data_IF_895358024469
#
_entry.id   IF_895358024469
#
_cell.length_a   1.000
_cell.length_b   1.000
_cell.length_c   1.000
_cell.angle_alpha   90.00
_cell.angle_beta   90.00
_cell.angle_gamma   90.00
#
_symmetry.space_group_name_H-M   'P 1'
#
loop_
_entity.id
_entity.type
_entity.pdbx_description
1 polymer ?
#
# COMPACT_ATOMS: atom_id res chain seq x y z
N UNK A 1 2.02 38.59 2.38
CA UNK A 1 3.30 37.91 2.78
C UNK A 1 4.04 37.83 4.56
N UNK A 2 4.10 36.78 5.19
CA UNK A 2 4.67 36.97 6.08
C UNK A 2 6.12 36.85 6.04
N UNK A 3 7.20 38.22 6.05
CA UNK A 3 8.49 37.92 5.84
C UNK A 3 9.05 37.59 6.92
N UNK A 4 8.66 36.98 7.99
CA UNK A 4 9.67 36.05 8.92
C UNK A 4 9.02 35.00 9.55
N UNK A 5 8.50 34.56 8.79
CA UNK A 5 7.74 32.62 9.17
C UNK A 5 8.97 31.98 7.98
N UNK A 6 9.76 31.55 9.04
CA UNK A 6 10.58 30.24 8.41
C UNK A 6 9.76 29.41 7.65
N UNK A 7 9.74 28.50 6.92
CA UNK A 7 8.72 27.34 6.36
C UNK A 7 9.81 26.40 5.89
N UNK A 8 9.51 25.23 7.23
CA UNK A 8 10.03 23.99 6.92
C UNK A 8 9.54 22.70 6.39
N UNK A 9 10.18 22.08 5.64
CA UNK A 9 9.27 20.86 5.13
C UNK A 9 9.35 20.06 6.02
N UNK A 10 7.81 18.98 6.56
CA UNK A 10 8.11 18.07 7.21
C UNK A 10 8.94 16.69 6.36
N UNK A 11 10.40 16.34 7.24
CA UNK A 11 10.30 14.96 6.52
C UNK A 11 9.72 14.08 5.91
N UNK A 12 9.05 13.44 6.82
CA UNK A 12 7.64 12.91 6.80
C UNK A 12 6.95 13.12 5.19
N UNK A 13 6.28 13.88 5.10
CA UNK A 13 5.92 14.68 3.76
C UNK A 13 7.11 14.40 2.53
N UNK A 14 8.11 14.53 2.93
CA UNK A 14 9.47 14.10 1.62
C UNK A 14 9.19 12.50 1.37
N UNK A 15 9.08 11.62 2.44
CA UNK A 15 8.88 10.14 2.11
C UNK A 15 7.47 9.83 1.78
N UNK A 16 6.15 10.70 1.88
CA UNK A 16 5.11 10.38 1.11
C UNK A 16 5.31 10.69 -0.48
N UNK A 17 6.25 11.37 -0.72
CA UNK A 17 6.31 12.13 -2.14
C UNK A 17 6.91 10.81 -3.02
N UNK A 18 7.91 10.57 -2.26
CA UNK A 18 8.32 9.00 -2.49
C UNK A 18 7.56 7.76 -3.01
N UNK A 19 6.57 7.36 -1.67
CA UNK A 19 5.77 6.47 -1.55
C UNK A 19 4.41 6.38 -2.89
N UNK A 20 3.96 7.79 -2.94
CA UNK A 20 3.31 8.33 -4.06
C UNK A 20 4.55 8.19 -5.43
N UNK A 21 5.13 8.74 -5.71
CA UNK A 21 6.23 8.10 -6.94
C UNK A 21 6.19 6.89 -7.36
N UNK A 22 6.76 6.20 -6.15
CA UNK A 22 6.75 4.40 -6.40
C UNK A 22 5.68 4.16 -6.65
N UNK A 23 4.42 4.39 -6.52
CA UNK A 23 2.78 3.71 -6.74
C UNK A 23 2.16 4.51 -8.02
N UNK A 24 3.12 5.22 -8.45
CA UNK A 24 3.10 5.56 -10.37
C UNK A 24 3.48 4.97 -11.10
N UNK A 25 4.33 4.29 -10.67
CA UNK A 25 5.44 3.19 -11.64
C UNK A 25 4.86 2.35 -11.29
N UNK A 26 3.63 1.57 -10.15
CA UNK A 26 3.32 -0.01 -10.47
C UNK A 26 1.21 0.38 -9.94
N UNK A 27 0.94 0.81 -11.78
CA UNK A 27 -0.47 1.21 -12.01
C UNK A 27 -1.34 -0.07 -11.73
N UNK A 28 -0.94 -1.30 -11.83
CA UNK A 28 -1.65 -2.12 -11.89
C UNK A 28 -1.65 -2.84 -10.67
N UNK A 29 -1.09 -2.43 -9.93
CA UNK A 29 -0.59 -2.82 -7.93
C UNK A 29 -1.69 -1.61 -7.69
N UNK A 30 -1.34 -0.44 -8.32
CA UNK A 30 -2.43 0.45 -7.44
C UNK A 30 -4.35 0.52 -8.19
N UNK A 31 -4.29 -0.27 -9.30
CA UNK A 31 -5.95 -0.70 -9.67
C UNK A 31 -6.13 -1.54 -8.99
N UNK A 32 -5.21 -2.75 -8.80
CA UNK A 32 -5.74 -3.80 -7.60
C UNK A 32 -6.12 -3.49 -6.27
N UNK A 33 -5.53 -2.54 -5.47
CA UNK A 33 -5.78 -2.53 -4.32
C UNK A 33 -6.76 -1.50 -4.15
N UNK A 34 -7.31 -0.60 -5.40
CA UNK A 34 -8.43 0.58 -5.50
C UNK A 34 -10.00 -0.71 -5.91
N UNK A 35 -9.83 -1.31 -6.67
CA UNK A 35 -10.68 -2.43 -6.78
C UNK A 35 -11.11 -3.07 -6.22
N UNK A 36 -10.09 -4.18 -5.14
CA UNK A 36 -10.47 -4.65 -4.30
C UNK A 36 -10.84 -4.21 -3.15
N UNK A 37 -10.40 -2.61 -2.68
CA UNK A 37 -11.31 -1.68 -1.79
C UNK A 37 -12.69 -2.17 -1.54
N UNK A 38 -13.24 -1.66 -3.61
CA UNK A 38 -14.36 -1.35 -3.63
C UNK A 38 -14.94 -2.63 -3.65
N UNK A 39 -14.68 -3.77 -3.89
CA UNK A 39 -15.26 -5.52 -3.88
C UNK A 39 -15.72 -5.35 -2.57
N UNK A 40 -15.01 -5.48 -1.14
CA UNK A 40 -15.33 -5.40 0.20
C UNK A 40 -15.83 -4.03 0.39
N UNK A 41 -16.21 -2.94 0.25
CA UNK A 41 -16.98 -1.72 0.88
C UNK A 41 -18.51 -1.66 0.61
N UNK A 42 -18.88 -1.42 1.77
CA UNK A 42 -20.68 -1.31 2.15
C UNK A 42 -21.02 -3.19 1.84
N UNK A 43 -19.97 -3.76 1.58
CA UNK A 43 -21.20 -5.51 1.11
C UNK A 43 -20.37 -6.28 2.40
N UNK A 44 -21.35 -6.31 3.42
CA UNK A 44 -21.52 -7.56 4.17
C UNK A 44 -21.14 -9.16 3.84
N UNK A 45 -22.06 -9.04 3.43
CA UNK A 45 -22.03 -10.54 2.45
C UNK A 45 -20.49 -10.99 2.12
N UNK A 46 -19.94 -10.08 1.16
CA UNK A 46 -18.34 -10.33 0.82
C UNK A 46 -17.76 -10.12 1.61
N UNK A 47 -17.76 -9.45 2.73
CA UNK A 47 -17.25 -9.50 4.00
C UNK A 47 -17.20 -10.44 4.82
N UNK A 48 -18.43 -11.70 5.12
CA UNK A 48 -18.24 -12.89 5.38
C UNK A 48 -17.80 -13.67 4.59
N UNK A 49 -18.08 -13.82 3.33
CA UNK A 49 -17.40 -14.65 2.55
C UNK A 49 -15.85 -15.06 2.89
N UNK A 50 -15.28 -13.56 2.81
CA UNK A 50 -14.05 -13.12 2.95
C UNK A 50 -13.16 -14.05 4.08
N UNK A 51 -14.00 -14.05 5.24
CA UNK A 51 -13.77 -14.29 6.49
C UNK A 51 -14.06 -15.40 6.82
N UNK A 52 -14.89 -16.51 6.54
CA UNK A 52 -15.00 -17.86 5.98
C UNK A 52 -13.59 -18.54 4.93
N UNK A 53 -13.51 -17.84 4.28
CA UNK A 53 -11.89 -18.02 3.34
C UNK A 53 -11.16 -18.25 4.26
N UNK A 54 -11.03 -17.19 4.33
CA UNK A 54 -9.27 -16.68 5.07
C UNK A 54 -9.54 -16.01 6.77
N UNK A 55 -10.14 -16.97 7.67
CA UNK A 55 -10.82 -16.53 9.49
C UNK A 55 -9.57 -15.87 9.77
N UNK A 56 -8.13 -16.10 9.54
CA UNK A 56 -6.83 -15.92 10.48
C UNK A 56 -6.23 -14.72 9.35
N UNK A 57 -6.84 -14.38 8.44
CA UNK A 57 -6.24 -13.03 7.67
C UNK A 57 -7.05 -11.69 8.21
N UNK A 58 -6.53 -10.60 8.53
CA UNK A 58 -7.26 -9.42 8.52
C UNK A 58 -7.63 -9.37 6.39
N UNK A 59 -9.36 -8.22 6.82
CA UNK A 59 -9.57 -7.51 5.60
C UNK A 59 -8.11 -6.79 4.99
N UNK A 60 -8.19 -6.57 3.68
CA UNK A 60 -6.92 -5.83 2.86
C UNK A 60 -7.42 -4.10 3.03
N UNK A 61 -6.15 -3.92 4.22
CA UNK A 61 -5.71 -2.87 4.20
C UNK A 61 -6.71 -1.56 3.06
N UNK A 62 -6.90 -0.44 3.59
CA UNK A 62 -7.55 0.75 2.55
C UNK A 62 -6.45 1.72 2.53
N UNK A 63 -6.03 2.40 1.79
CA UNK A 63 -4.76 3.32 1.75
C UNK A 63 -5.57 4.66 1.69
N UNK A 64 -5.02 5.56 2.43
CA UNK A 64 -5.47 6.63 2.31
C UNK A 64 -4.57 7.75 1.25
N UNK A 65 -5.86 8.08 0.77
CA UNK A 65 -4.87 9.54 -0.67
C UNK A 65 -3.89 10.34 -0.07
N UNK A 66 -3.93 11.02 1.12
CA UNK A 66 -2.88 11.97 1.37
C UNK A 66 -1.73 11.34 2.29
N UNK A 67 -2.14 9.49 2.48
CA UNK A 67 -0.72 9.38 3.35
C UNK A 67 -0.62 7.99 2.52
N UNK A 68 0.39 8.15 1.65
CA UNK A 68 0.96 6.99 0.54
C UNK A 68 1.91 6.21 1.03
N UNK A 69 2.18 6.14 2.74
CA UNK A 69 2.69 4.66 3.06
C UNK A 69 1.55 4.43 3.59
N UNK A 70 0.49 4.51 3.34
CA UNK A 70 -0.36 3.23 3.89
C UNK A 70 -0.92 2.66 2.61
N UNK A 71 -0.25 3.14 1.06
CA UNK A 71 -0.40 2.26 0.18
C UNK A 71 0.46 1.64 0.21
N UNK A 72 1.73 1.41 0.10
CA UNK A 72 2.49 0.35 0.54
C UNK A 72 2.58 -0.52 1.50
N UNK A 73 1.78 -0.17 2.57
CA UNK A 73 1.27 -1.19 3.80
C UNK A 73 0.32 -1.90 3.00
N UNK A 74 -0.39 -1.74 2.15
CA UNK A 74 -1.06 -2.23 0.81
C UNK A 74 -0.89 -2.93 0.13
N UNK A 75 0.05 -2.76 -0.49
CA UNK A 75 0.61 -3.45 -1.31
C UNK A 75 1.55 -4.64 -0.62
N UNK A 76 2.16 -4.66 0.59
CA UNK A 76 3.30 -5.45 1.07
C UNK A 76 2.34 -6.74 1.61
N UNK A 77 0.71 -6.43 2.26
CA UNK A 77 -0.37 -7.14 2.68
C UNK A 77 -0.62 -8.00 1.19
N UNK A 78 -0.81 -7.20 0.23
CA UNK A 78 -1.04 -8.08 -1.07
C UNK A 78 0.07 -9.02 -1.62
N UNK A 79 0.85 -8.57 -1.13
CA UNK A 79 2.04 -9.95 -1.70
C UNK A 79 2.59 -10.78 -0.38
N UNK A 80 2.20 -10.86 0.73
CA UNK A 80 2.81 -11.74 1.54
C UNK A 80 1.20 -12.08 1.89
N UNK A 81 -0.13 -12.10 1.45
CA UNK A 81 -1.27 -13.14 1.35
C UNK A 81 -1.67 -13.43 -0.55
N UNK A 82 -1.22 -12.99 -1.19
CA UNK A 82 -1.42 -13.30 -2.33
C UNK A 82 -2.06 -14.10 -3.01
N UNK A 83 -2.03 -15.67 -2.70
CA UNK A 83 -2.53 -16.72 -3.41
C UNK A 83 -3.77 -16.44 -3.00
N UNK A 84 -3.96 -16.69 -1.22
CA UNK A 84 -5.41 -16.56 -0.72
C UNK A 84 -6.43 -15.28 -1.07
N UNK A 85 -5.82 -14.34 -1.16
CA UNK A 85 -5.99 -13.18 -1.84
C UNK A 85 -7.23 -13.59 -3.51
N UNK A 86 -5.94 -14.02 -4.21
CA UNK A 86 -6.37 -14.87 -5.77
C UNK A 86 -7.42 -15.62 -5.46
N UNK A 87 -7.43 -16.58 -4.80
CA UNK A 87 -8.84 -17.33 -4.35
C UNK A 87 -9.79 -16.49 -4.30
N UNK A 88 -9.95 -15.88 -2.84
CA UNK A 88 -11.05 -15.26 -3.21
C UNK A 88 -11.84 -14.21 -3.66
N UNK A 89 -10.56 -13.21 -4.35
CA UNK A 89 -11.18 -12.80 -5.24
C UNK A 89 -12.03 -13.00 -6.74
N UNK A 90 -11.45 -14.20 -6.94
CA UNK A 90 -11.69 -15.31 -8.07
C UNK A 90 -12.75 -15.97 -7.50
N UNK A 91 -13.46 -15.97 -6.61
CA UNK A 91 -14.65 -17.23 -5.75
C UNK A 91 -15.94 -16.05 -6.07
N UNK A 92 -15.72 -14.63 -5.81
CA UNK A 92 -16.41 -13.35 -6.11
C UNK A 92 -17.29 -13.97 -7.62
N UNK A 93 -18.33 -13.31 -7.54
CA UNK A 93 -19.51 -13.50 -8.96
C UNK A 93 -19.03 -11.89 -9.42
N UNK A 94 -18.26 -12.35 -10.88
CA UNK A 94 -17.59 -11.24 -11.76
C UNK A 94 -18.78 -10.19 -12.31
N UNK A 95 -20.50 -10.70 -12.43
CA UNK A 95 -21.31 -9.59 -12.87
C UNK A 95 -21.85 -8.63 -11.98
N UNK A 96 -21.14 -9.30 -10.27
CA UNK A 96 -22.00 -8.81 -9.08
C UNK A 96 -21.28 -7.06 -9.45
N UNK A 97 -20.47 -6.46 -9.73
CA UNK A 97 -19.74 -4.95 -9.96
C UNK A 97 -18.33 -5.35 -10.67
N UNK A 98 -18.69 -3.93 -11.77
CA UNK A 98 -17.20 -3.90 -12.53
C UNK A 98 -15.60 -3.78 -10.98
N UNK A 99 -15.61 -3.73 -9.91
CA UNK A 99 -14.67 -3.55 -9.74
C UNK A 99 -14.58 -5.03 -9.23
N UNK A 100 -15.20 -6.07 -9.37
CA UNK A 100 -14.80 -7.54 -8.87
C UNK A 100 -13.79 -8.28 -10.46
N UNK A 101 -15.33 -7.70 -11.17
CA UNK A 101 -14.40 -8.05 -12.86
C UNK A 101 -13.29 -7.53 -13.18
N UNK A 102 -12.51 -6.22 -12.93
CA UNK A 102 -11.14 -5.49 -12.97
C UNK A 102 -10.37 -6.05 -11.93
N UNK A 103 -10.71 -6.83 -10.88
CA UNK A 103 -9.86 -7.40 -9.89
C UNK A 103 -9.35 -8.61 -10.16
N UNK A 104 -10.68 -9.70 -11.01
CA UNK A 104 -10.31 -10.88 -11.32
C UNK A 104 -9.08 -10.61 -12.50
N UNK A 105 -9.23 -9.53 -13.24
CA UNK A 105 -8.71 -9.87 -14.92
C UNK A 105 -7.04 -8.94 -14.46
N UNK A 106 -6.96 -8.20 -13.39
CA UNK A 106 -5.82 -8.10 -12.81
C UNK A 106 -4.81 -9.01 -11.91
N UNK A 107 -5.86 -9.78 -11.18
CA UNK A 107 -5.36 -11.22 -10.30
C UNK A 107 -4.77 -12.30 -12.13
N UNK A 108 -5.28 -12.41 -12.79
CA UNK A 108 -4.63 -13.38 -13.97
C UNK A 108 -3.45 -12.85 -14.54
N UNK A 109 -3.14 -11.62 -14.26
CA UNK A 109 -2.06 -11.06 -14.85
C UNK A 109 -0.81 -11.42 -14.39
N UNK A 110 0.06 -12.28 -15.11
CA UNK A 110 1.17 -12.86 -14.73
C UNK A 110 2.78 -11.78 -13.83
N UNK A 111 2.60 -10.95 -14.46
CA UNK A 111 3.05 -9.97 -13.32
C UNK A 111 2.72 -9.23 -12.61
N UNK A 112 1.72 -9.32 -12.00
CA UNK A 112 1.54 -8.76 -10.71
C UNK A 112 1.78 -9.03 -9.48
N UNK A 113 1.99 -10.48 -9.81
CA UNK A 113 3.17 -10.53 -8.32
C UNK A 113 4.07 -10.79 -8.16
N UNK A 114 5.00 -10.66 -9.33
CA UNK A 114 6.64 -9.71 -9.71
C UNK A 114 6.37 -8.39 -9.01
N UNK A 115 5.46 -7.71 -9.45
CA UNK A 115 5.45 -6.28 -9.04
C UNK A 115 5.38 -6.04 -7.76
N UNK A 116 4.64 -6.81 -7.13
CA UNK A 116 4.26 -6.74 -5.96
C UNK A 116 5.65 -7.55 -5.05
N UNK A 117 5.99 -8.38 -5.67
CA UNK A 117 7.54 -8.79 -4.95
C UNK A 117 8.42 -7.79 -4.88
N UNK A 118 8.32 -6.85 -5.99
CA UNK A 118 9.49 -5.88 -6.65
C UNK A 118 9.30 -4.54 -5.14
N UNK A 119 8.16 -4.33 -5.46
CA UNK A 119 7.43 -3.35 -3.95
C UNK A 119 8.12 -3.35 -2.73
N UNK A 120 7.81 -5.43 -2.48
CA UNK A 120 7.76 -5.41 -1.29
C UNK A 120 9.80 -5.34 -0.80
N UNK A 121 10.13 -6.23 -1.47
CA UNK A 121 11.44 -6.47 -1.25
C UNK A 121 12.43 -5.07 -1.52
N UNK A 122 11.87 -4.01 -2.04
CA UNK A 122 12.81 -2.56 -2.37
C UNK A 122 12.28 -1.53 -1.62
N UNK A 123 10.90 -1.51 -1.76
CA UNK A 123 10.02 -0.25 -0.66
C UNK A 123 9.07 -0.72 0.47
N UNK A 124 9.43 -1.72 0.62
CA UNK A 124 8.63 -2.70 1.66
C UNK A 124 8.84 -2.00 3.05
N UNK A 125 10.22 -1.72 3.37
CA UNK A 125 10.29 -1.11 4.38
C UNK A 125 10.40 0.63 4.67
N UNK A 126 10.01 1.18 3.38
CA UNK A 126 9.41 2.98 3.57
C UNK A 126 8.02 3.13 3.93
N UNK A 127 7.31 2.07 4.68
CA UNK A 127 5.95 2.10 5.26
C UNK A 127 6.85 2.56 6.80
N UNK A 128 7.60 1.71 7.33
CA UNK A 128 8.33 1.76 8.63
C UNK A 128 8.72 2.96 8.49
N UNK A 129 9.75 3.28 8.13
CA UNK A 129 10.24 4.14 8.08
C UNK A 129 9.46 5.97 8.27
N UNK A 130 8.36 5.67 7.35
CA UNK A 130 7.50 6.56 7.67
C UNK A 130 6.56 6.57 9.15
N UNK A 131 6.38 5.29 9.32
CA UNK A 131 5.17 5.02 10.59
C UNK A 131 6.19 5.16 12.33
N UNK A 132 7.86 4.92 12.09
CA UNK A 132 8.66 5.36 12.90
C UNK A 132 8.82 7.22 12.80
N UNK A 133 9.00 7.94 11.56
CA UNK A 133 9.06 9.49 11.92
C UNK A 133 7.20 10.08 12.55
N UNK A 134 6.26 9.33 12.12
CA UNK A 134 5.22 9.66 12.99
C UNK A 134 4.66 9.78 14.23
N UNK A 135 5.94 8.96 15.22
CA UNK A 135 6.13 9.08 16.67
C UNK A 135 6.64 10.52 17.47
N UNK A 136 6.04 10.63 17.90
CA UNK A 136 6.44 11.81 19.44
C UNK A 136 8.00 11.75 19.34
N UNK A 137 8.84 11.98 20.25
CA UNK A 137 9.61 12.00 20.91
C UNK A 137 11.42 11.55 20.20
N UNK A 138 10.97 11.69 18.95
CA UNK A 138 11.84 10.91 18.07
C UNK A 138 13.37 12.74 17.89
N UNK A 139 14.19 12.34 18.82
CA UNK A 139 15.69 13.52 18.39
C UNK A 139 15.50 13.53 16.72
N UNK A 140 16.20 15.01 16.40
CA UNK A 140 16.18 15.50 14.70
C UNK A 140 17.35 15.00 14.29
N UNK A 141 18.67 14.22 14.96
CA UNK A 141 19.54 13.92 14.57
C UNK A 141 19.10 12.41 13.83
N UNK A 142 18.18 11.44 15.13
CA UNK A 142 17.71 10.14 14.76
C UNK A 142 16.64 10.13 13.37
N UNK A 143 16.01 11.54 13.16
CA UNK A 143 14.97 11.71 11.69
C UNK A 143 15.41 11.66 10.79
N UNK A 144 16.60 12.59 10.67
CA UNK A 144 17.66 12.61 9.72
C UNK A 144 17.88 11.23 9.28
N UNK A 145 18.96 10.62 10.44
CA UNK A 145 19.26 9.53 10.36
C UNK A 145 18.50 8.25 9.45
N UNK A 146 17.07 8.50 10.19
CA UNK A 146 15.86 7.55 9.25
C UNK A 146 15.69 7.77 7.68
N UNK A 147 15.78 9.17 7.15
CA UNK A 147 15.84 8.95 6.23
C UNK A 147 17.26 9.10 5.20
N UNK A 148 18.22 9.52 5.63
CA UNK A 148 19.25 8.65 5.04
C UNK A 148 19.28 7.22 5.06
N UNK A 149 18.71 6.37 5.43
CA UNK A 149 18.63 4.95 5.69
C UNK A 149 18.03 4.59 4.58
N UNK A 150 16.87 5.38 4.42
CA UNK A 150 15.94 5.30 3.11
C UNK A 150 16.15 5.30 2.04
N UNK A 151 17.20 6.52 1.78
CA UNK A 151 17.72 7.25 0.53
C UNK A 151 19.11 5.84 -0.05
N UNK A 152 19.56 5.37 0.58
CA UNK A 152 20.53 4.29 1.06
C UNK A 152 19.91 2.90 0.44
N UNK A 153 19.03 2.73 0.66
CA UNK A 153 17.99 1.58 0.45
C UNK A 153 17.81 1.43 -1.20
N UNK A 154 17.13 2.74 -1.31
CA UNK A 154 16.44 2.76 -2.45
C UNK A 154 17.24 3.24 -3.66
N UNK A 155 18.77 3.84 -3.53
CA UNK A 155 19.69 3.55 -4.25
C UNK A 155 20.02 2.08 -4.83
N UNK A 156 19.77 1.17 -4.05
CA UNK A 156 20.11 -0.32 -4.26
C UNK A 156 19.53 -1.29 -4.86
N UNK A 157 17.95 -0.75 -4.93
CA UNK A 157 16.81 -0.97 -5.36
C UNK A 157 16.57 -1.35 -7.33
#
# INVERSE_FOLDING_TARGET
MYSKMEHVTCLIHGLHRAADEVRKYFPKVDQLIFNVKKCFLKCPARIQFFREKAPNISLPPQPVLTRWGTWLIAANYYCEHFETLKEIILGLNREDATSIEKAQDLMDDCNLKSDLIYIYSNFGTLSDSITQLETFGLSLHHSIKIVQDVENKIQQA
#
